data_IF_475370972224
#
_entry.id   IF_475370972224
#
_cell.length_a   1.000
_cell.length_b   1.000
_cell.length_c   1.000
_cell.angle_alpha   90.00
_cell.angle_beta   90.00
_cell.angle_gamma   90.00
#
_symmetry.space_group_name_H-M   'P 1'
#
loop_
_entity.id
_entity.type
_entity.pdbx_description
1 polymer ?
#
# COMPACT_ATOMS: atom_id res chain seq x y z
N UNK A 1 19.94 18.75 7.14
CA UNK A 1 19.41 17.85 5.86
C UNK A 1 18.47 17.70 6.21
N UNK A 2 17.52 17.70 5.51
CA UNK A 2 15.62 16.86 5.99
C UNK A 2 15.99 15.92 5.75
N UNK A 3 15.67 14.59 6.29
CA UNK A 3 15.79 13.39 6.39
C UNK A 3 14.36 12.62 5.31
N UNK A 4 14.31 12.38 4.27
CA UNK A 4 13.48 11.67 3.47
C UNK A 4 13.08 10.52 4.05
N UNK A 5 11.84 10.43 4.32
CA UNK A 5 11.34 9.13 4.99
C UNK A 5 10.24 8.86 3.93
N UNK A 6 10.26 7.66 3.95
CA UNK A 6 9.21 6.82 3.02
C UNK A 6 8.34 5.81 3.40
N UNK A 7 7.31 5.27 3.37
CA UNK A 7 6.05 4.34 3.49
C UNK A 7 5.85 2.83 2.42
N UNK A 8 6.21 1.56 2.95
CA UNK A 8 6.23 1.15 1.58
C UNK A 8 5.18 0.00 2.70
N UNK A 9 4.02 -0.37 1.68
CA UNK A 9 3.22 -1.89 1.46
C UNK A 9 3.83 -2.56 0.82
N UNK A 10 4.31 -3.84 1.21
CA UNK A 10 4.41 -5.29 0.72
C UNK A 10 3.19 -6.32 0.41
N UNK A 11 2.82 -6.66 -0.70
CA UNK A 11 1.74 -7.77 -0.77
C UNK A 11 2.20 -9.33 -0.61
N UNK A 12 3.37 -8.97 -0.06
CA UNK A 12 4.47 -10.31 -0.39
C UNK A 12 4.38 -11.20 -1.62
N UNK A 13 4.61 -12.14 -1.91
CA UNK A 13 4.85 -13.20 -3.06
C UNK A 13 3.07 -13.40 -3.68
N UNK A 14 3.19 -13.11 -4.99
CA UNK A 14 1.92 -14.15 -5.41
C UNK A 14 2.22 -15.22 -7.24
N UNK A 15 1.38 -15.90 -7.05
CA UNK A 15 1.74 -16.64 -8.08
C UNK A 15 1.32 -16.25 -9.25
N UNK A 16 0.72 -15.45 -9.74
CA UNK A 16 -0.55 -14.81 -10.88
C UNK A 16 0.04 -13.16 -10.66
N UNK A 17 -0.21 -12.53 -11.80
CA UNK A 17 -0.46 -11.55 -12.73
C UNK A 17 -2.03 -10.95 -11.95
N UNK A 18 -2.20 -9.75 -12.30
CA UNK A 18 -4.08 -9.19 -11.40
C UNK A 18 -3.64 -8.86 -9.55
N UNK A 19 -2.71 -8.95 -8.99
CA UNK A 19 -2.86 -8.57 -7.66
C UNK A 19 -2.19 -7.16 -7.78
N UNK A 20 -2.66 -6.19 -6.72
CA UNK A 20 -2.32 -5.00 -6.75
C UNK A 20 -2.42 -4.43 -5.31
N UNK A 21 -1.65 -3.25 -4.72
CA UNK A 21 -1.85 -2.90 -3.30
C UNK A 21 -1.49 -1.25 -3.81
N UNK A 22 -2.61 -0.61 -3.12
CA UNK A 22 -2.27 0.64 -3.17
C UNK A 22 -2.75 1.69 -2.07
N UNK A 23 -1.74 2.50 -1.64
CA UNK A 23 -2.13 3.70 -0.41
C UNK A 23 -2.72 4.48 -1.44
N UNK A 24 -3.39 4.78 -0.78
CA UNK A 24 -4.85 5.66 -1.61
C UNK A 24 -4.71 7.32 -0.92
N UNK A 25 -4.88 7.52 0.32
CA UNK A 25 -4.48 8.32 1.26
C UNK A 25 -3.60 8.71 2.44
N UNK A 26 -3.22 9.93 2.86
CA UNK A 26 -2.48 10.13 3.77
C UNK A 26 -3.31 10.94 4.78
N UNK A 27 -3.10 10.59 5.74
CA UNK A 27 -4.72 11.21 7.04
C UNK A 27 -3.39 11.96 7.98
N UNK A 28 -2.57 13.30 8.62
CA UNK A 28 -2.33 13.44 9.41
C UNK A 28 -3.18 14.05 10.02
N UNK A 29 -2.91 14.36 11.80
CA UNK A 29 -3.31 14.45 12.87
C UNK A 29 -2.39 15.30 13.60
N UNK A 30 -2.54 16.03 14.56
CA UNK A 30 -1.45 16.65 15.37
C UNK A 30 -0.69 15.62 15.68
N UNK A 31 -1.11 14.18 16.62
CA UNK A 31 -0.26 13.67 16.68
C UNK A 31 -0.25 11.88 16.27
N UNK A 32 -0.88 11.72 14.92
CA UNK A 32 -0.45 10.39 13.96
C UNK A 32 -0.50 10.70 13.08
N UNK A 33 -0.07 9.39 12.25
CA UNK A 33 -0.45 9.89 10.72
C UNK A 33 -1.51 7.88 10.74
N UNK A 34 -2.16 8.44 9.86
CA UNK A 34 -2.82 7.17 9.26
C UNK A 34 -2.71 7.05 7.78
N UNK A 35 -2.13 5.88 7.25
CA UNK A 35 -2.05 5.25 5.65
C UNK A 35 -2.81 4.58 5.31
N UNK A 36 -4.50 5.27 4.45
CA UNK A 36 -5.49 4.24 3.70
C UNK A 36 -4.50 3.70 2.63
N UNK A 37 -4.65 2.48 2.53
CA UNK A 37 -4.42 1.72 1.87
C UNK A 37 -5.69 0.85 1.00
N UNK A 38 -5.67 0.05 0.31
CA UNK A 38 -6.82 -1.31 -0.74
C UNK A 38 -5.51 -2.14 -1.17
N UNK A 39 -6.09 -2.87 -0.95
CA UNK A 39 -5.93 -4.67 -2.41
C UNK A 39 -6.55 -4.58 -2.91
N UNK A 40 -6.58 -5.61 -4.13
CA UNK A 40 -6.94 -5.71 -5.01
C UNK A 40 -6.74 -7.18 -5.95
N UNK A 41 -7.29 -7.88 -5.79
CA UNK A 41 -7.18 -9.42 -6.48
C UNK A 41 -7.69 -9.47 -8.15
N UNK A 42 -6.96 -10.07 -8.63
CA UNK A 42 -7.32 -10.61 -9.78
C UNK A 42 -9.44 -10.26 -10.08
N UNK A 43 -9.51 -10.20 -11.81
CA UNK A 43 -11.38 -10.05 -11.47
C UNK A 43 -11.93 -11.67 -11.77
N UNK A 44 -12.48 -11.78 -11.26
CA UNK A 44 -13.34 -13.65 -11.13
C UNK A 44 -13.57 -13.99 -12.75
N UNK A 45 -12.75 -15.24 -13.31
CA UNK A 45 -12.43 -15.48 -14.45
C UNK A 45 -11.54 -14.29 -15.29
N UNK A 46 -10.53 -13.80 -14.87
CA UNK A 46 -9.66 -13.00 -15.65
C UNK A 46 -8.50 -14.24 -16.21
N UNK A 47 -8.44 -14.04 -17.00
CA UNK A 47 -6.78 -14.82 -17.77
C UNK A 47 -5.53 -13.78 -17.67
N UNK A 48 -4.88 -14.75 -16.59
CA UNK A 48 -3.94 -13.96 -15.61
C UNK A 48 -2.50 -15.00 -16.44
N UNK A 49 -1.72 -14.02 -16.48
CA UNK A 49 0.19 -14.55 -16.86
C UNK A 49 0.33 -15.07 -15.24
N UNK A 50 1.00 -16.09 -15.60
CA UNK A 50 1.20 -17.68 -14.18
C UNK A 50 2.80 -16.65 -14.37
N UNK A 51 3.01 -16.04 -12.98
CA UNK A 51 4.36 -15.62 -12.78
C UNK A 51 4.38 -15.14 -11.26
N UNK A 52 5.56 -15.06 -10.83
CA UNK A 52 5.59 -14.98 -9.74
C UNK A 52 5.83 -13.36 -9.64
N UNK A 53 4.84 -12.68 -8.71
CA UNK A 53 4.78 -11.06 -8.63
C UNK A 53 5.39 -10.87 -6.78
N UNK A 54 5.35 -9.56 -6.95
CA UNK A 54 5.67 -8.91 -5.58
C UNK A 54 5.24 -7.79 -5.76
N UNK A 55 3.69 -7.36 -5.59
CA UNK A 55 3.23 -6.08 -5.85
C UNK A 55 3.96 -5.55 -4.56
N UNK A 56 3.96 -4.16 -4.83
CA UNK A 56 4.31 -2.95 -3.88
C UNK A 56 3.70 -1.72 -4.12
N UNK A 57 4.10 -0.64 -3.13
CA UNK A 57 3.72 0.72 -3.27
C UNK A 57 4.72 1.00 -2.45
N UNK A 58 5.04 2.50 -2.42
CA UNK A 58 6.11 3.36 -1.79
C UNK A 58 5.79 4.49 -2.27
N UNK A 59 5.63 5.60 -1.05
CA UNK A 59 5.32 7.17 -1.21
C UNK A 59 6.41 7.56 0.17
N UNK A 60 6.40 8.66 -0.74
CA UNK A 60 7.87 9.59 0.24
C UNK A 60 6.66 10.67 1.37
N UNK A 61 7.14 10.83 2.46
CA UNK A 61 6.40 11.28 3.30
C UNK A 61 7.80 12.15 4.44
N UNK A 62 7.13 13.22 5.33
CA UNK A 62 7.57 14.25 6.02
C UNK A 62 7.30 13.41 7.32
N UNK A 63 9.07 13.77 8.06
CA UNK A 63 8.77 13.21 9.57
C UNK A 63 7.54 13.18 10.19
N UNK A 64 7.30 12.27 10.62
CA UNK A 64 5.96 12.17 11.83
C UNK A 64 7.14 12.28 13.30
N UNK A 65 6.59 12.48 14.47
CA UNK A 65 6.36 12.21 15.29
C UNK A 65 5.39 11.74 16.31
N UNK A 66 5.54 10.23 15.76
CA UNK A 66 4.05 10.09 16.37
C UNK A 66 3.79 8.34 15.64
N UNK A 67 2.23 7.63 16.25
CA UNK A 67 1.91 6.31 15.57
C UNK A 67 1.90 6.59 14.56
N UNK A 68 2.29 5.47 13.34
CA UNK A 68 1.54 5.35 12.29
C UNK A 68 0.66 4.59 11.95
N UNK A 69 -0.79 4.57 11.66
CA UNK A 69 -1.45 3.06 11.27
C UNK A 69 -1.75 3.30 10.09
N UNK A 70 -2.22 1.94 9.86
CA UNK A 70 -2.25 1.52 8.60
C UNK A 70 -3.63 0.91 8.31
N UNK A 71 -4.69 1.67 7.30
CA UNK A 71 -5.82 1.51 7.35
C UNK A 71 -6.46 1.15 6.30
N UNK A 72 -6.82 -0.64 5.83
CA UNK A 72 -7.67 -1.01 5.01
C UNK A 72 -8.94 -0.61 4.64
N UNK A 73 -9.32 0.46 2.78
CA UNK A 73 -10.57 0.98 2.39
C UNK A 73 -11.01 -0.39 1.95
N UNK A 74 -12.03 -0.21 1.95
CA UNK A 74 -13.23 -1.82 1.77
C UNK A 74 -12.84 -2.14 -0.13
N UNK A 75 -12.59 -2.66 -0.74
CA UNK A 75 -12.10 -2.81 -1.98
C UNK A 75 -13.76 -2.85 -2.56
N UNK A 76 -14.15 -2.11 -3.26
CA UNK A 76 -15.25 -1.74 -4.05
C UNK A 76 -15.32 -2.56 -5.58
#
# INVERSE_FOLDING_TARGET
MDHMRCAVLFMGERGTAGHAIEITRVEWTDSSLAIHYRTRGPDPGALLAQALTQPFHVIRLPRVDGPVMFVESPSR
#
